data_IF_132083703133
#
_entry.id   IF_132083703133
#
_cell.length_a   1.000
_cell.length_b   1.000
_cell.length_c   1.000
_cell.angle_alpha   90.00
_cell.angle_beta   90.00
_cell.angle_gamma   90.00
#
_symmetry.space_group_name_H-M   'P 1'
#
loop_
_entity.id
_entity.type
_entity.pdbx_description
1 polymer ?
#
# COMPACT_ATOMS: atom_id res chain seq x y z
N UNK A 1 -18.61 8.87 25.91
CA UNK A 1 -19.97 8.16 25.65
C UNK A 1 -19.40 7.45 24.44
N UNK A 2 -20.40 6.25 24.47
CA UNK A 2 -19.25 4.23 24.40
C UNK A 2 -19.05 4.55 23.22
N UNK A 3 -18.38 2.99 23.43
CA UNK A 3 -17.37 1.66 22.61
C UNK A 3 -18.39 1.34 21.58
N UNK A 4 -17.79 0.81 20.54
CA UNK A 4 -18.12 0.36 19.19
C UNK A 4 -17.24 -0.60 18.37
N UNK A 5 -17.25 -1.65 19.05
CA UNK A 5 -16.45 -3.05 17.84
C UNK A 5 -17.51 -3.32 17.55
N UNK A 6 -17.23 -3.58 16.58
CA UNK A 6 -18.26 -4.92 15.61
C UNK A 6 -17.20 -5.80 14.60
N UNK A 7 -17.73 -7.07 14.54
CA UNK A 7 -16.92 -8.21 14.34
C UNK A 7 -17.82 -8.73 13.95
N UNK A 8 -17.30 -8.75 12.18
CA UNK A 8 -18.60 -10.06 11.59
C UNK A 8 -17.83 -10.83 10.80
N UNK A 9 -17.60 -11.76 11.42
CA UNK A 9 -17.62 -13.04 10.94
C UNK A 9 -18.12 -13.62 9.54
N UNK A 10 -17.16 -14.67 8.83
CA UNK A 10 -18.14 -14.96 7.27
C UNK A 10 -17.04 -14.99 6.29
N UNK A 11 -16.70 -15.93 5.33
CA UNK A 11 -17.04 -17.57 5.10
C UNK A 11 -15.88 -18.18 4.49
N UNK A 12 -16.14 -19.17 4.70
CA UNK A 12 -15.00 -20.31 4.38
C UNK A 12 -15.56 -20.65 3.04
N UNK A 13 -15.34 -20.78 1.57
CA UNK A 13 -15.92 -21.09 0.86
C UNK A 13 -14.59 -22.26 0.34
N UNK A 14 -14.26 -23.73 0.68
CA UNK A 14 -13.64 -24.96 0.02
C UNK A 14 -15.09 -24.98 -1.23
N UNK A 15 -14.35 -24.83 -2.43
CA UNK A 15 -15.51 -25.86 -3.26
C UNK A 15 -14.14 -26.97 -3.73
N UNK A 16 -14.48 -28.10 -3.42
CA UNK A 16 -13.44 -29.45 -4.25
C UNK A 16 -14.73 -29.82 -5.11
N UNK A 17 -13.86 -30.65 -6.29
CA UNK A 17 -14.43 -31.88 -7.10
C UNK A 17 -15.67 -31.91 -8.13
N UNK A 18 -15.66 -32.11 -9.02
CA UNK A 18 -15.60 -33.17 -9.80
C UNK A 18 -15.33 -32.96 -11.30
N UNK A 19 -14.61 -34.38 -11.48
CA UNK A 19 -14.44 -35.26 -12.34
C UNK A 19 -15.88 -35.67 -13.53
N UNK A 20 -15.96 -34.97 -14.66
CA UNK A 20 -16.87 -36.26 -15.04
C UNK A 20 -16.06 -36.31 -16.45
N UNK A 21 -15.08 -37.87 -16.95
CA UNK A 21 -14.74 -37.99 -18.25
C UNK A 21 -16.22 -38.80 -19.42
N UNK A 22 -16.66 -38.23 -20.13
CA UNK A 22 -17.01 -39.87 -20.61
C UNK A 22 -17.50 -39.00 -22.35
N UNK A 23 -16.62 -39.59 -23.37
CA UNK A 23 -17.26 -40.15 -24.52
C UNK A 23 -17.57 -39.34 -25.81
N UNK A 24 -16.28 -39.15 -26.67
CA UNK A 24 -16.96 -40.17 -28.21
C UNK A 24 -18.02 -40.47 -28.60
N UNK A 25 -18.64 -40.22 -29.57
CA UNK A 25 -19.11 -40.57 -31.02
C UNK A 25 -19.50 -40.11 -32.56
N UNK A 26 -19.04 -40.02 -33.06
CA UNK A 26 -19.42 -40.76 -34.45
C UNK A 26 -20.24 -39.41 -35.28
N UNK A 27 -19.58 -39.41 -36.33
CA UNK A 27 -20.06 -39.40 -38.02
C UNK A 27 -21.44 -39.45 -38.30
N UNK A 28 -21.91 -38.24 -39.20
CA UNK A 28 -23.02 -38.91 -40.07
C UNK A 28 -22.97 -38.86 -41.25
N UNK A 29 -22.76 -39.64 -42.24
CA UNK A 29 -23.16 -40.15 -43.30
C UNK A 29 -24.37 -39.96 -43.34
N UNK A 30 -25.42 -39.01 -44.59
CA UNK A 30 -26.92 -39.76 -45.17
C UNK A 30 -26.82 -39.37 -46.33
N UNK A 31 -27.02 -40.46 -47.35
CA UNK A 31 -27.37 -40.50 -48.74
C UNK A 31 -28.78 -40.70 -48.91
N UNK A 32 -29.28 -40.85 -49.98
CA UNK A 32 -30.62 -41.34 -50.70
C UNK A 32 -31.98 -40.39 -49.82
N UNK A 33 -33.01 -39.80 -51.25
CA UNK A 33 -33.53 -40.82 -51.66
C UNK A 33 -34.42 -39.94 -53.18
N UNK A 34 -34.10 -40.77 -54.83
CA UNK A 34 -35.34 -40.91 -55.72
C UNK A 34 -36.23 -39.58 -55.83
N UNK A 35 -36.42 -39.08 -57.13
CA UNK A 35 -37.67 -39.27 -58.13
C UNK A 35 -37.35 -39.02 -58.98
N UNK A 36 -37.33 -40.43 -59.64
CA UNK A 36 -37.22 -40.38 -61.20
C UNK A 36 -38.94 -40.68 -61.82
N UNK A 37 -39.21 -40.35 -62.86
CA UNK A 37 -40.36 -40.63 -63.91
C UNK A 37 -40.04 -40.24 -65.20
N UNK A 38 -40.07 -40.86 -66.19
CA UNK A 38 -39.95 -40.77 -67.37
C UNK A 38 -40.75 -40.11 -68.18
N UNK A 39 -40.45 -38.97 -69.18
CA UNK A 39 -41.23 -39.23 -70.40
C UNK A 39 -40.60 -39.16 -71.47
N UNK A 40 -40.69 -39.88 -72.99
CA UNK A 40 -40.18 -39.92 -74.28
C UNK A 40 -40.38 -39.36 -74.94
N UNK A 41 -40.09 -38.40 -75.68
CA UNK A 41 -40.49 -37.58 -77.30
C UNK A 41 -39.02 -37.32 -77.90
N UNK A 42 -38.72 -37.95 -79.05
CA UNK A 42 -38.01 -37.27 -79.77
C UNK A 42 -38.46 -36.35 -80.42
N UNK A 43 -37.50 -35.44 -80.67
CA UNK A 43 -38.07 -34.23 -81.61
C UNK A 43 -36.56 -33.88 -82.12
N UNK A 44 -36.30 -34.07 -83.27
CA UNK A 44 -35.71 -33.76 -84.82
C UNK A 44 -34.54 -32.37 -83.75
N UNK A 45 -33.36 -33.09 -84.42
CA UNK A 45 -32.12 -32.04 -84.57
C UNK A 45 -32.32 -30.91 -85.77
N UNK A 46 -32.34 -29.63 -84.78
CA UNK A 46 -32.54 -28.12 -85.54
C UNK A 46 -30.90 -28.08 -85.78
N UNK A 47 -30.35 -28.20 -86.77
CA UNK A 47 -28.88 -27.77 -86.75
C UNK A 47 -29.03 -26.32 -86.89
N UNK A 48 -28.52 -25.87 -85.29
CA UNK A 48 -28.25 -24.85 -85.09
C UNK A 48 -26.72 -24.08 -85.72
N UNK A 49 -26.42 -23.50 -86.51
CA UNK A 49 -24.81 -22.78 -86.95
C UNK A 49 -24.42 -22.39 -85.51
N UNK A 50 -23.57 -23.29 -85.06
CA UNK A 50 -22.62 -23.26 -83.81
C UNK A 50 -21.71 -21.73 -83.92
N UNK A 51 -22.41 -21.23 -83.67
CA UNK A 51 -21.73 -19.23 -83.09
C UNK A 51 -20.71 -19.89 -81.98
N UNK A 52 -18.97 -19.36 -81.64
CA UNK A 52 -18.15 -20.07 -80.82
C UNK A 52 -18.44 -18.73 -79.74
N UNK A 53 -19.15 -19.08 -78.89
CA UNK A 53 -19.54 -18.13 -77.40
C UNK A 53 -19.80 -19.31 -76.33
N UNK A 54 -19.83 -20.50 -75.98
CA UNK A 54 -19.69 -20.71 -74.70
C UNK A 54 -18.23 -21.20 -74.61
N UNK A 55 -17.14 -20.82 -75.13
CA UNK A 55 -15.95 -20.81 -74.88
C UNK A 55 -15.51 -19.80 -74.26
N UNK A 56 -15.31 -18.95 -74.37
CA UNK A 56 -15.00 -17.71 -73.52
C UNK A 56 -15.38 -17.43 -72.37
N UNK A 57 -17.13 -17.54 -71.81
CA UNK A 57 -17.86 -17.26 -70.70
C UNK A 57 -17.52 -18.13 -69.60
N UNK A 58 -17.04 -19.67 -70.04
CA UNK A 58 -16.24 -20.93 -69.41
C UNK A 58 -15.06 -20.87 -68.91
N UNK A 59 -13.98 -19.87 -70.03
CA UNK A 59 -12.52 -19.76 -69.54
C UNK A 59 -13.01 -18.27 -68.42
N UNK A 60 -13.62 -17.03 -68.52
CA UNK A 60 -13.90 -16.17 -67.72
C UNK A 60 -14.49 -16.31 -66.53
N UNK A 61 -15.37 -17.27 -66.54
CA UNK A 61 -15.84 -18.12 -65.10
C UNK A 61 -14.66 -18.81 -64.14
N UNK A 62 -13.87 -19.13 -65.14
CA UNK A 62 -12.88 -19.99 -64.25
C UNK A 62 -11.46 -19.36 -63.73
N UNK A 63 -11.59 -17.81 -64.61
CA UNK A 63 -10.26 -17.01 -64.31
C UNK A 63 -10.82 -15.97 -63.08
N UNK A 64 -12.25 -15.88 -63.30
CA UNK A 64 -12.82 -15.12 -61.64
C UNK A 64 -12.63 -15.56 -60.52
N UNK A 65 -12.85 -17.38 -60.61
CA UNK A 65 -12.97 -17.93 -59.23
C UNK A 65 -11.22 -18.35 -59.16
N UNK A 66 -10.59 -18.25 -59.98
CA UNK A 66 -8.55 -18.51 -59.41
C UNK A 66 -8.71 -16.98 -58.96
N UNK A 67 -9.13 -16.05 -59.59
CA UNK A 67 -8.75 -14.73 -58.64
C UNK A 67 -9.14 -14.17 -56.92
N UNK A 68 -10.30 -14.84 -56.91
CA UNK A 68 -10.89 -14.95 -56.16
C UNK A 68 -10.63 -16.18 -54.93
N UNK A 69 -9.96 -16.94 -55.51
CA UNK A 69 -9.05 -18.04 -54.31
C UNK A 69 -7.79 -17.34 -54.16
N UNK A 70 -7.18 -17.04 -54.85
CA UNK A 70 -5.99 -16.18 -54.80
C UNK A 70 -6.20 -14.94 -53.75
N UNK A 71 -7.08 -14.50 -53.82
CA UNK A 71 -7.86 -13.11 -52.78
C UNK A 71 -8.07 -13.74 -51.21
N UNK A 72 -8.58 -15.13 -51.62
CA UNK A 72 -8.33 -15.95 -49.83
C UNK A 72 -7.53 -16.18 -49.52
N UNK A 73 -6.75 -16.76 -50.26
CA UNK A 73 -5.26 -17.23 -50.21
C UNK A 73 -4.19 -16.27 -49.35
N UNK A 74 -4.30 -14.73 -49.79
CA UNK A 74 -3.46 -13.71 -49.22
C UNK A 74 -4.27 -13.38 -48.17
N UNK A 75 -5.69 -13.53 -47.70
CA UNK A 75 -6.16 -13.11 -46.87
C UNK A 75 -5.79 -14.20 -45.59
N UNK A 76 -5.45 -15.30 -46.10
CA UNK A 76 -5.22 -16.75 -45.51
C UNK A 76 -3.84 -16.48 -44.62
N UNK A 77 -2.78 -16.09 -45.47
CA UNK A 77 -1.06 -15.72 -45.26
C UNK A 77 -1.65 -13.97 -44.08
N UNK A 78 -2.52 -13.37 -44.11
CA UNK A 78 -2.45 -12.14 -43.59
C UNK A 78 -3.22 -12.65 -42.38
N UNK A 79 -4.10 -13.49 -41.72
CA UNK A 79 -5.31 -13.77 -40.88
C UNK A 79 -3.69 -14.76 -40.05
N UNK A 80 -3.01 -15.21 -40.44
CA UNK A 80 -1.68 -16.16 -39.91
C UNK A 80 -1.11 -15.30 -39.61
N UNK A 81 -0.32 -14.42 -40.05
CA UNK A 81 0.49 -13.29 -39.45
C UNK A 81 0.30 -12.36 -38.66
N UNK A 82 -1.17 -12.09 -38.45
CA UNK A 82 -1.66 -11.44 -37.13
C UNK A 82 -2.52 -12.62 -36.10
N UNK A 83 -2.45 -13.59 -36.21
CA UNK A 83 -2.33 -15.09 -35.31
C UNK A 83 -1.30 -14.90 -34.33
N UNK A 84 -0.33 -14.90 -35.42
CA UNK A 84 1.47 -14.83 -34.88
C UNK A 84 1.78 -13.61 -34.14
N UNK A 85 1.49 -12.82 -34.70
CA UNK A 85 1.65 -11.58 -33.41
C UNK A 85 0.50 -11.11 -32.77
N UNK A 86 -0.57 -11.53 -32.59
CA UNK A 86 -1.05 -11.60 -31.35
C UNK A 86 -0.42 -12.78 -30.47
N UNK A 87 0.22 -13.44 -30.92
CA UNK A 87 0.65 -14.86 -30.04
C UNK A 87 1.64 -13.98 -29.28
N UNK A 88 2.47 -13.11 -29.92
CA UNK A 88 3.98 -13.04 -28.99
C UNK A 88 3.74 -12.10 -28.31
N UNK A 89 2.53 -11.15 -28.80
CA UNK A 89 2.02 -9.62 -27.60
C UNK A 89 1.63 -10.69 -26.37
N UNK A 90 0.41 -11.36 -26.37
CA UNK A 90 -0.07 -11.93 -25.33
C UNK A 90 1.58 -12.96 -24.45
N UNK A 91 2.42 -13.35 -25.29
CA UNK A 91 3.29 -13.96 -25.03
C UNK A 91 3.99 -12.57 -23.44
N UNK A 92 4.11 -11.35 -24.26
CA UNK A 92 5.23 -10.80 -23.88
C UNK A 92 4.14 -9.99 -22.67
N UNK A 93 3.19 -9.50 -22.77
CA UNK A 93 1.79 -8.85 -21.91
C UNK A 93 1.95 -9.98 -20.61
N UNK A 94 1.88 -11.55 -20.74
CA UNK A 94 1.76 -12.46 -19.39
C UNK A 94 3.20 -12.28 -18.99
N UNK A 95 4.06 -12.10 -19.23
CA UNK A 95 5.64 -12.02 -18.86
C UNK A 95 5.83 -10.68 -18.11
N UNK A 96 5.42 -9.34 -18.62
CA UNK A 96 5.02 -8.43 -17.60
C UNK A 96 3.98 -8.54 -16.64
N UNK A 97 2.57 -8.88 -16.23
CA UNK A 97 1.64 -9.29 -15.54
C UNK A 97 2.78 -10.40 -14.51
N UNK A 98 3.58 -11.18 -14.72
CA UNK A 98 4.08 -12.06 -14.09
C UNK A 98 4.93 -10.83 -13.08
N UNK A 99 5.62 -9.94 -13.81
CA UNK A 99 6.77 -9.22 -13.69
C UNK A 99 6.47 -8.53 -12.20
N UNK A 100 5.19 -7.91 -13.13
CA UNK A 100 4.09 -6.91 -12.15
C UNK A 100 4.05 -7.57 -10.65
N UNK A 101 3.72 -9.11 -10.33
CA UNK A 101 2.84 -9.30 -9.97
C UNK A 101 4.11 -9.65 -8.50
N UNK A 102 5.15 -9.74 -9.04
CA UNK A 102 6.31 -10.04 -8.15
C UNK A 102 7.04 -9.08 -7.44
N UNK A 103 6.66 -8.12 -7.96
CA UNK A 103 7.17 -6.44 -7.39
C UNK A 103 5.63 -6.53 -6.71
N UNK A 104 4.89 -6.42 -6.55
CA UNK A 104 3.56 -6.02 -5.83
C UNK A 104 3.70 -6.69 -4.61
N UNK A 105 3.97 -8.03 -4.30
CA UNK A 105 5.00 -8.60 -3.57
C UNK A 105 5.72 -8.57 -2.53
N UNK A 106 6.45 -7.70 -3.28
CA UNK A 106 7.85 -7.24 -3.11
C UNK A 106 7.37 -6.36 -1.66
N UNK A 107 7.22 -5.18 -2.61
CA UNK A 107 6.73 -4.08 -2.07
C UNK A 107 5.61 -4.12 -0.98
N UNK A 108 4.58 -5.28 -1.08
CA UNK A 108 3.66 -5.42 0.64
C UNK A 108 4.53 -6.06 1.38
N UNK A 109 5.52 -6.98 0.93
CA UNK A 109 6.31 -7.42 2.18
C UNK A 109 7.35 -6.26 2.97
N UNK A 110 7.81 -5.24 2.09
CA UNK A 110 8.16 -4.08 2.55
C UNK A 110 7.98 -3.00 3.08
N UNK A 111 6.51 -2.94 2.81
CA UNK A 111 5.49 -2.12 3.44
C UNK A 111 5.00 -2.36 4.73
N UNK A 112 4.90 -3.74 5.10
CA UNK A 112 4.75 -4.50 6.26
C UNK A 112 5.80 -4.88 7.14
N UNK A 113 7.35 -4.71 6.69
CA UNK A 113 8.66 -4.49 7.86
C UNK A 113 8.84 -3.11 8.17
N UNK A 114 8.00 -1.94 7.41
CA UNK A 114 8.40 -0.76 7.37
C UNK A 114 7.41 -0.23 8.43
N UNK A 115 5.98 -0.98 8.64
CA UNK A 115 4.99 -0.66 9.90
C UNK A 115 5.28 -1.50 11.08
N UNK A 116 6.63 -2.53 11.10
CA UNK A 116 6.48 -3.15 11.50
C UNK A 116 7.56 -2.37 12.91
N UNK A 117 8.53 -1.77 11.78
CA UNK A 117 9.54 -0.90 12.21
C UNK A 117 9.16 0.40 12.81
N UNK A 118 8.21 0.85 12.35
CA UNK A 118 7.86 2.30 12.96
C UNK A 118 6.39 1.68 14.27
N UNK A 119 6.30 0.80 14.12
CA UNK A 119 5.39 0.46 16.03
C UNK A 119 6.46 0.32 16.92
N UNK A 120 7.36 -0.22 16.12
CA UNK A 120 8.99 -0.58 17.50
C UNK A 120 9.49 0.72 17.77
N UNK A 121 9.95 1.77 16.63
CA UNK A 121 10.32 3.00 17.40
C UNK A 121 9.45 3.76 18.09
N UNK A 122 7.82 3.73 17.65
CA UNK A 122 7.10 4.46 18.79
C UNK A 122 6.63 3.67 20.14
N UNK A 123 7.22 2.58 20.28
CA UNK A 123 6.84 2.11 21.41
C UNK A 123 8.49 2.80 22.38
N UNK A 124 9.55 2.62 21.73
CA UNK A 124 10.91 3.07 22.39
C UNK A 124 11.12 4.56 22.60
N UNK A 125 10.46 5.29 21.71
CA UNK A 125 10.14 7.14 22.13
C UNK A 125 9.19 7.10 23.34
N UNK A 126 7.96 6.12 23.32
CA UNK A 126 7.35 6.28 24.38
C UNK A 126 8.10 6.05 25.83
N UNK A 127 8.82 5.02 25.46
CA UNK A 127 9.68 4.42 26.69
C UNK A 127 10.53 5.57 27.38
N UNK A 128 11.11 6.34 26.18
CA UNK A 128 12.34 7.40 26.47
C UNK A 128 11.68 8.02 27.33
N UNK A 129 10.46 9.23 26.67
CA UNK A 129 9.55 9.84 26.96
C UNK A 129 9.80 9.85 28.69
N UNK A 130 8.73 8.01 29.02
CA UNK A 130 8.81 7.87 30.07
C UNK A 130 9.47 7.99 31.51
N UNK A 131 10.84 7.15 30.85
CA UNK A 131 12.23 7.66 31.66
C UNK A 131 12.55 9.05 31.95
N UNK A 132 12.27 9.67 30.62
CA UNK A 132 12.93 11.27 30.86
C UNK A 132 11.86 12.21 31.79
N UNK A 133 10.70 11.65 31.54
CA UNK A 133 9.93 12.51 32.49
C UNK A 133 10.16 11.92 34.58
N UNK A 134 10.35 10.87 34.84
CA UNK A 134 10.64 10.29 35.65
C UNK A 134 11.83 11.05 36.63
N UNK A 135 12.90 11.06 35.52
CA UNK A 135 14.39 11.60 35.61
C UNK A 135 14.20 13.11 36.09
N UNK A 136 13.12 13.66 35.03
CA UNK A 136 13.24 15.23 35.62
C UNK A 136 12.42 15.36 36.95
N UNK A 137 10.90 14.83 37.04
CA UNK A 137 10.90 14.51 38.54
C UNK A 137 11.59 14.27 39.66
N UNK A 138 12.78 13.21 39.26
CA UNK A 138 13.49 13.25 40.39
C UNK A 138 14.58 14.16 40.40
N UNK A 139 15.10 15.14 39.48
CA UNK A 139 15.98 15.74 39.31
C UNK A 139 15.24 17.18 40.09
N UNK A 140 13.83 17.45 39.97
CA UNK A 140 13.18 18.51 40.36
C UNK A 140 12.43 18.15 41.71
N UNK A 141 12.82 16.72 42.42
CA UNK A 141 11.82 16.95 43.35
C UNK A 141 12.79 17.18 45.30
N UNK A 142 13.62 17.43 45.08
CA UNK A 142 14.09 18.81 45.51
C UNK A 142 14.66 20.23 45.18
N UNK A 143 13.54 20.78 44.26
CA UNK A 143 13.51 21.99 44.15
C UNK A 143 12.14 22.41 44.58
N UNK A 144 12.58 23.65 45.18
CA UNK A 144 11.58 24.50 45.84
C UNK A 144 11.23 26.00 44.69
N UNK A 145 10.03 26.38 44.94
CA UNK A 145 9.65 27.65 43.94
C UNK A 145 9.38 28.60 44.75
N UNK A 146 10.46 29.53 44.83
CA UNK A 146 10.06 30.97 46.06
C UNK A 146 9.55 31.78 44.62
N UNK A 147 8.10 32.28 45.18
CA UNK A 147 7.73 33.81 44.73
C UNK A 147 7.70 35.10 45.83
N UNK A 148 7.70 35.69 45.34
CA UNK A 148 7.36 36.82 46.26
C UNK A 148 8.75 37.92 47.22
N UNK A 149 9.92 36.77 46.65
CA UNK A 149 11.22 36.80 47.63
C UNK A 149 12.40 37.98 46.07
N UNK A 150 11.60 38.99 46.27
CA UNK A 150 13.12 40.09 46.10
C UNK A 150 14.20 40.33 46.60
N UNK A 151 15.10 38.93 45.76
CA UNK A 151 16.63 39.06 46.35
C UNK A 151 17.48 40.46 45.38
N UNK A 152 17.98 41.01 45.87
CA UNK A 152 18.82 42.47 45.70
C UNK A 152 19.84 42.26 45.04
N UNK A 153 19.64 41.72 43.93
CA UNK A 153 21.04 41.64 42.99
C UNK A 153 20.94 42.99 42.43
N UNK A 154 22.00 43.75 42.20
CA UNK A 154 21.98 45.08 41.73
C UNK A 154 22.97 44.71 39.84
N UNK A 155 22.51 43.66 39.21
CA UNK A 155 22.63 43.00 37.97
C UNK A 155 21.29 42.50 37.77
N UNK A 156 21.40 43.58 36.63
CA UNK A 156 20.35 43.28 35.60
C UNK A 156 20.53 42.40 34.22
N UNK A 157 21.57 41.65 34.67
CA UNK A 157 22.22 40.35 34.36
C UNK A 157 21.65 39.23 34.49
N UNK A 158 20.96 37.91 34.09
CA UNK A 158 20.89 36.83 34.37
C UNK A 158 22.10 35.90 34.75
N UNK A 159 23.07 36.41 35.58
CA UNK A 159 24.13 36.16 35.79
C UNK A 159 24.22 35.06 36.57
N UNK A 160 24.55 33.93 36.79
CA UNK A 160 24.23 32.94 37.79
C UNK A 160 24.79 32.88 38.99
N UNK A 161 24.95 34.27 39.56
CA UNK A 161 25.70 34.70 40.89
C UNK A 161 25.14 33.79 41.60
N UNK A 162 25.57 32.46 41.82
CA UNK A 162 24.31 31.11 42.27
C UNK A 162 24.56 31.62 44.11
N UNK A 163 25.95 31.95 44.38
CA UNK A 163 26.14 32.52 45.93
C UNK A 163 25.78 33.26 46.68
N UNK A 164 25.36 34.44 46.23
CA UNK A 164 24.53 35.34 46.47
C UNK A 164 22.69 35.32 46.75
N UNK A 165 22.59 34.86 45.55
CA UNK A 165 21.28 33.99 46.07
C UNK A 165 20.88 32.87 47.11
N UNK A 166 21.90 32.36 47.08
CA UNK A 166 21.89 31.18 47.52
C UNK A 166 22.23 31.05 49.29
N UNK A 167 22.76 32.42 49.59
CA UNK A 167 22.83 33.17 50.98
C UNK A 167 21.76 33.98 51.56
N UNK A 168 20.91 34.45 50.44
CA UNK A 168 19.82 34.80 50.87
C UNK A 168 18.83 34.24 50.93
N UNK A 169 18.38 33.19 50.22
CA UNK A 169 17.72 32.24 50.73
C UNK A 169 17.79 31.34 51.84
N UNK A 170 18.98 30.98 51.75
CA UNK A 170 19.46 29.97 53.16
C UNK A 170 18.98 30.94 54.34
N UNK A 171 19.40 32.06 54.37
CA UNK A 171 18.87 33.09 55.61
C UNK A 171 17.80 33.30 55.72
N UNK A 172 16.91 33.43 54.55
CA UNK A 172 15.52 33.82 54.76
C UNK A 172 14.89 32.43 54.92
N UNK A 173 15.05 31.34 54.80
CA UNK A 173 14.72 30.02 55.50
C UNK A 173 14.70 29.59 56.84
N UNK A 174 15.53 30.42 57.38
CA UNK A 174 16.18 30.17 58.25
C UNK A 174 15.57 31.19 59.16
N UNK A 175 15.66 33.01 58.96
CA UNK A 175 15.06 33.13 59.82
C UNK A 175 13.32 33.39 59.96
N UNK A 176 12.79 33.26 59.05
CA UNK A 176 11.48 34.05 58.54
C UNK A 176 10.26 32.18 58.78
N UNK A 177 11.15 31.08 58.69
CA UNK A 177 10.41 29.63 58.64
C UNK A 177 11.51 29.22 59.26
N UNK A 178 12.25 29.28 60.14
CA UNK A 178 13.08 28.37 60.76
C UNK A 178 13.26 27.10 60.59
N UNK A 179 13.86 27.16 59.04
CA UNK A 179 14.54 26.10 58.36
C UNK A 179 15.67 26.02 58.17
N UNK A 180 16.61 25.17 58.49
CA UNK A 180 17.78 25.02 58.27
C UNK A 180 18.00 23.89 57.62
N UNK A 181 18.31 24.23 56.63
CA UNK A 181 18.57 23.36 55.16
C UNK A 181 19.88 24.10 54.17
N UNK A 182 20.90 23.79 53.51
CA UNK A 182 21.87 23.53 52.77
C UNK A 182 21.30 24.00 51.30
N UNK A 183 21.42 25.17 50.41
CA UNK A 183 21.26 25.32 49.12
C UNK A 183 22.55 25.04 48.03
N UNK A 184 21.87 23.52 47.29
CA UNK A 184 22.64 23.61 45.99
C UNK A 184 23.01 24.07 45.38
N UNK A 185 21.88 24.75 44.54
CA UNK A 185 21.46 25.47 43.62
C UNK A 185 20.65 27.13 43.94
N UNK A 186 21.12 27.87 43.20
CA UNK A 186 19.62 29.26 43.06
C UNK A 186 19.63 29.30 41.80
N UNK A 187 18.58 29.46 41.00
CA UNK A 187 18.31 30.07 39.66
C UNK A 187 17.13 31.13 39.84
N UNK A 188 17.75 32.31 39.10
CA UNK A 188 15.96 33.43 38.93
C UNK A 188 15.55 33.50 37.68
N UNK A 189 14.16 32.93 37.63
CA UNK A 189 13.70 32.68 36.89
C UNK A 189 12.62 33.91 36.21
N UNK A 190 12.26 34.63 37.35
CA UNK A 190 11.78 36.16 36.85
C UNK A 190 12.10 36.91 38.01
N UNK A 191 11.76 38.92 38.01
CA UNK A 191 11.69 39.21 38.90
C UNK A 191 11.41 38.93 40.65
N UNK A 192 10.57 37.88 41.07
CA UNK A 192 10.16 38.00 42.42
C UNK A 192 10.09 36.35 41.96
N UNK A 193 10.78 35.75 41.16
CA UNK A 193 10.55 34.06 40.97
C UNK A 193 11.97 33.35 41.17
N UNK A 194 12.05 32.50 42.05
CA UNK A 194 13.24 31.78 42.02
C UNK A 194 12.83 29.96 42.11
N UNK A 195 13.73 29.75 41.32
CA UNK A 195 14.00 27.80 41.58
C UNK A 195 15.24 27.32 42.09
N UNK A 196 15.02 27.02 43.55
CA UNK A 196 16.08 26.71 44.53
C UNK A 196 16.25 25.08 44.43
N UNK A 197 17.41 24.51 44.64
CA UNK A 197 17.49 22.99 44.58
C UNK A 197 18.34 22.60 45.73
N UNK A 198 17.71 22.14 46.84
CA UNK A 198 18.02 21.65 47.88
C UNK A 198 19.51 20.70 48.14
N UNK A 199 20.02 20.63 49.16
CA UNK A 199 21.07 19.70 48.98
C UNK A 199 20.85 18.61 49.58
N UNK A 200 19.77 18.33 50.78
CA UNK A 200 18.94 17.52 51.32
C UNK A 200 17.64 17.56 51.47
N UNK A 201 16.50 16.52 51.87
CA UNK A 201 15.50 16.46 52.04
C UNK A 201 14.95 16.53 53.31
N UNK A 202 16.09 16.39 54.37
CA UNK A 202 16.19 16.23 55.84
C UNK A 202 16.13 17.84 56.51
N UNK A 203 14.81 18.40 56.53
CA UNK A 203 14.56 19.60 57.29
C UNK A 203 14.53 19.47 58.88
N UNK A 204 16.11 19.97 59.36
CA UNK A 204 16.19 20.24 60.60
C UNK A 204 15.17 21.36 61.32
N UNK A 205 14.31 21.15 62.01
CA UNK A 205 13.39 22.47 62.86
C UNK A 205 14.73 22.83 63.70
N UNK A 206 14.77 24.13 63.82
CA UNK A 206 15.35 24.76 65.07
C UNK A 206 13.72 24.91 65.77
N UNK A 207 13.76 24.19 67.50
CA UNK A 207 12.41 24.76 68.15
C UNK A 207 12.67 25.60 68.73
N UNK A 208 12.17 27.00 68.72
CA UNK A 208 12.00 27.93 69.12
C UNK A 208 11.81 27.78 70.65
#
# INVERSE_FOLDING_TARGET
MPTGSDSTDGEKRKRGNSEVDSEEERKRGNSEVDSEEESNAFSRNKKTVRTPVKSKQKNESKQKNEDKLDRVLEMLQQLTLDVNQIKLEQSKTNKEFSEMRVENEQLRKENNKIKEENCMIKKEIQNINTRLEQLEKEKRRNNIVIQGLSVNNNTTEINNNTTEIKEDIEKFLYEKLGVNTKVKNAYRMGPKMQIVALESYEVTYTKN
#
